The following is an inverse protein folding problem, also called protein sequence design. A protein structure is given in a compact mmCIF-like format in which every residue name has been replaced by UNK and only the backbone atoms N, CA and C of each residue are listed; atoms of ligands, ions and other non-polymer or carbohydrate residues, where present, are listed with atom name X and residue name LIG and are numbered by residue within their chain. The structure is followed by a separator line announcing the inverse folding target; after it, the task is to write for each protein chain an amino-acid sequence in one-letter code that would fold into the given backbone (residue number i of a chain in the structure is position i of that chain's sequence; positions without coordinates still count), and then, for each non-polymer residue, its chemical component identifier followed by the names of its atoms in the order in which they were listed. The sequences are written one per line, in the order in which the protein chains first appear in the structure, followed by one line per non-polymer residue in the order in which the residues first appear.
data_IF_438367454064
#
_entry.id   IF_438367454064
#
_cell.length_a   1.000
_cell.length_b   1.000
_cell.length_c   1.000
_cell.angle_alpha   90.00
_cell.angle_beta   90.00
_cell.angle_gamma   90.00
#
_symmetry.space_group_name_H-M   'P 1'
#
loop_
_entity.id
_entity.type
_entity.pdbx_description
1 polymer ?
#
# COMPACT_ATOMS: atom_id res chain seq x y z
N UNK A 1 -24.25 -43.20 25.74
CA UNK A 1 -24.73 -42.22 24.82
C UNK A 1 -24.41 -40.62 24.82
N UNK A 2 -24.30 -39.72 24.12
CA UNK A 2 -23.94 -38.86 24.68
C UNK A 2 -22.75 -38.00 25.11
N UNK A 3 -21.48 -37.51 24.33
CA UNK A 3 -20.24 -36.76 24.31
C UNK A 3 -20.85 -36.05 22.92
N UNK A 4 -21.43 -34.44 23.90
CA UNK A 4 -21.44 -33.24 23.24
C UNK A 4 -20.21 -32.66 22.74
N UNK A 5 -19.92 -32.67 21.86
CA UNK A 5 -18.20 -32.12 21.02
C UNK A 5 -18.28 -31.27 20.88
N UNK A 6 -18.31 -29.56 21.75
CA UNK A 6 -17.38 -28.52 21.63
C UNK A 6 -17.36 -27.95 20.09
N UNK A 7 -17.82 -26.51 20.06
CA UNK A 7 -17.26 -25.23 19.40
C UNK A 7 -16.89 -25.55 17.92
N UNK A 8 -17.66 -25.37 17.15
CA UNK A 8 -17.93 -24.49 15.90
C UNK A 8 -17.35 -22.71 15.82
N UNK A 9 -16.11 -22.80 15.52
CA UNK A 9 -15.82 -21.38 15.48
C UNK A 9 -15.70 -21.16 14.56
N UNK A 10 -17.00 -20.87 13.83
CA UNK A 10 -16.69 -20.45 12.20
C UNK A 10 -15.45 -19.26 11.68
N UNK A 11 -14.00 -19.48 11.56
CA UNK A 11 -13.51 -18.48 11.10
C UNK A 11 -13.40 -18.49 9.49
N UNK A 12 -14.35 -17.41 9.33
CA UNK A 12 -14.36 -17.48 7.81
C UNK A 12 -12.76 -16.88 7.12
N UNK A 13 -11.98 -17.41 6.47
CA UNK A 13 -10.76 -17.13 5.87
C UNK A 13 -10.75 -16.04 5.19
N UNK A 14 -11.84 -15.65 4.85
CA UNK A 14 -11.55 -14.39 3.92
C UNK A 14 -11.63 -12.76 4.95
N UNK A 15 -12.32 -13.13 6.55
CA UNK A 15 -11.54 -12.39 7.41
C UNK A 15 -10.20 -11.63 7.59
N UNK A 16 -9.56 -13.20 7.75
CA UNK A 16 -8.18 -12.87 7.97
C UNK A 16 -7.10 -12.68 6.77
N UNK A 17 -7.85 -12.73 5.28
CA UNK A 17 -7.22 -11.96 4.15
C UNK A 17 -7.42 -10.87 4.14
N UNK A 18 -8.21 -9.71 4.58
CA UNK A 18 -8.56 -8.77 4.82
C UNK A 18 -7.84 -8.11 5.95
N UNK A 19 -7.37 -8.66 6.83
CA UNK A 19 -6.99 -8.06 7.71
C UNK A 19 -5.22 -7.80 7.41
N UNK A 20 -4.16 -9.21 6.76
CA UNK A 20 -3.48 -9.14 6.19
C UNK A 20 -3.48 -7.61 4.80
N UNK A 21 -4.16 -7.46 4.14
CA UNK A 21 -4.32 -6.91 2.98
C UNK A 21 -4.36 -5.37 3.72
N UNK A 22 -5.46 -5.07 4.72
CA UNK A 22 -5.03 -3.79 5.34
C UNK A 22 -3.70 -3.14 5.69
N UNK A 23 -3.24 -3.92 6.58
CA UNK A 23 -1.84 -4.25 6.56
C UNK A 23 -1.16 -3.86 6.04
N UNK A 24 -0.62 -4.60 4.94
CA UNK A 24 -0.39 -4.20 3.81
C UNK A 24 -0.27 -2.90 3.40
N UNK A 25 -1.38 -2.55 3.22
CA UNK A 25 -1.92 -0.83 1.95
C UNK A 25 -1.67 -0.20 3.10
N UNK A 26 -1.90 -0.11 4.53
CA UNK A 26 -1.14 0.74 5.34
C UNK A 26 0.64 1.14 5.44
N UNK A 27 1.26 -0.11 5.51
CA UNK A 27 2.45 -0.05 5.24
C UNK A 27 2.70 0.57 3.78
N UNK A 28 2.18 0.59 2.94
CA UNK A 28 2.13 0.48 1.30
C UNK A 28 2.16 2.24 0.90
N UNK A 29 1.10 2.86 2.11
CA UNK A 29 0.71 3.81 1.64
C UNK A 29 2.26 4.84 2.67
N UNK A 30 2.79 4.42 3.57
CA UNK A 30 3.37 4.92 4.76
C UNK A 30 4.86 5.25 3.44
N UNK A 31 5.12 4.22 3.30
CA UNK A 31 6.17 3.96 2.20
C UNK A 31 6.17 4.94 0.89
N UNK A 32 4.89 4.80 0.34
CA UNK A 32 5.00 6.13 -1.10
C UNK A 32 4.76 7.43 -0.35
N UNK A 33 3.92 7.71 0.95
CA UNK A 33 4.16 8.69 1.15
C UNK A 33 5.65 9.36 1.68
N UNK A 34 5.91 8.58 2.14
CA UNK A 34 8.06 9.12 2.24
C UNK A 34 8.62 9.14 1.01
N UNK A 35 8.34 8.76 0.21
CA UNK A 35 8.92 8.42 -1.53
C UNK A 35 8.47 9.94 -2.06
N UNK A 36 7.14 10.52 -2.17
CA UNK A 36 6.76 11.61 -2.48
C UNK A 36 7.30 12.95 -1.41
N UNK A 37 7.63 12.66 -0.32
CA UNK A 37 8.02 13.55 0.07
C UNK A 37 9.38 14.40 -0.26
N UNK A 38 9.97 12.76 -0.30
CA UNK A 38 11.54 13.38 -0.04
C UNK A 38 11.85 13.44 -1.32
N UNK A 39 11.47 13.40 -2.66
CA UNK A 39 11.29 13.34 -3.88
C UNK A 39 11.35 14.95 -4.96
N UNK A 40 12.71 15.26 -5.18
CA UNK A 40 12.59 16.46 -5.67
C UNK A 40 12.72 16.87 -7.07
N UNK A 41 11.85 16.91 -7.96
CA UNK A 41 11.37 16.18 -9.53
C UNK A 41 12.62 17.68 -10.01
N UNK A 42 13.32 18.18 -9.84
CA UNK A 42 13.95 19.76 -10.32
C UNK A 42 15.37 19.49 -10.32
N UNK A 43 15.62 17.82 -9.58
CA UNK A 43 16.93 17.50 -9.49
C UNK A 43 17.15 16.00 -10.00
N UNK A 44 18.79 15.93 -10.38
CA UNK A 44 18.64 14.47 -10.43
C UNK A 44 18.62 13.63 -9.52
N UNK A 45 17.58 12.29 -9.71
CA UNK A 45 17.35 11.01 -8.56
C UNK A 45 18.54 10.16 -8.48
N UNK A 46 19.14 10.42 -7.13
CA UNK A 46 19.67 9.45 -6.51
C UNK A 46 19.50 8.27 -6.68
N UNK A 47 20.91 7.47 -6.86
CA UNK A 47 20.65 6.09 -7.26
C UNK A 47 20.46 5.36 -6.19
N UNK A 48 20.58 5.66 -4.90
CA UNK A 48 19.79 4.97 -3.62
C UNK A 48 17.83 5.34 -3.78
N UNK A 49 18.06 6.51 -4.41
CA UNK A 49 16.36 6.67 -4.65
C UNK A 49 15.56 5.94 -5.29
N UNK A 50 16.78 5.64 -6.81
CA UNK A 50 16.09 4.75 -8.07
C UNK A 50 16.17 3.25 -7.18
N UNK A 51 16.66 2.45 -6.23
CA UNK A 51 16.42 1.53 -5.23
C UNK A 51 15.09 1.51 -5.06
N UNK A 52 14.84 2.33 -3.96
CA UNK A 52 13.18 2.89 -3.32
C UNK A 52 11.86 2.64 -4.67
N UNK A 53 12.52 3.93 -5.48
CA UNK A 53 11.58 3.69 -6.97
C UNK A 53 11.23 2.02 -7.78
N UNK A 54 12.42 0.90 -7.59
CA UNK A 54 11.84 -0.16 -8.29
C UNK A 54 11.20 -0.84 -7.44
N UNK A 55 11.05 -0.83 -5.94
CA UNK A 55 10.13 -1.63 -5.43
C UNK A 55 8.46 -1.55 -5.52
N UNK A 56 8.46 -0.42 -6.10
CA UNK A 56 7.05 0.15 -6.82
C UNK A 56 7.09 -0.16 -8.26
N UNK A 57 7.73 -0.52 -9.28
CA UNK A 57 8.39 -0.99 -10.42
C UNK A 57 8.32 0.30 -11.36
N UNK A 58 8.91 0.99 -10.50
CA UNK A 58 9.19 2.25 -11.89
C UNK A 58 10.55 2.12 -11.60
N UNK A 59 11.14 1.75 -12.95
CA UNK A 59 12.24 1.50 -13.73
C UNK A 59 12.90 2.68 -14.72
N UNK A 60 12.07 3.98 -15.36
CA UNK A 60 12.65 5.07 -15.53
C UNK A 60 12.72 5.82 -15.14
N UNK A 61 14.40 6.52 -15.36
CA UNK A 61 14.19 7.60 -14.62
C UNK A 61 14.88 8.77 -15.07
N UNK A 62 14.53 8.84 -16.22
CA UNK A 62 14.70 9.80 -17.59
C UNK A 62 14.03 11.40 -17.48
N UNK A 63 12.57 11.17 -16.57
CA UNK A 63 11.63 12.44 -16.69
C UNK A 63 11.15 12.08 -15.01
N UNK A 64 11.71 12.76 -14.16
CA UNK A 64 11.33 13.27 -13.16
C UNK A 64 9.83 13.67 -12.90
N UNK A 65 9.34 14.38 -14.06
CA UNK A 65 8.05 14.59 -13.77
C UNK A 65 6.91 13.23 -14.34
N UNK A 66 7.50 12.28 -14.74
CA UNK A 66 6.30 11.05 -15.18
C UNK A 66 6.62 10.14 -13.96
N UNK A 67 7.48 10.66 -13.15
CA UNK A 67 7.97 9.11 -12.04
C UNK A 67 7.38 9.94 -10.96
N UNK A 68 6.99 11.65 -10.51
CA UNK A 68 6.56 12.24 -9.59
C UNK A 68 4.42 11.92 -9.78
N UNK A 69 3.84 11.57 -11.22
CA UNK A 69 2.97 11.31 -11.48
C UNK A 69 2.71 9.86 -11.34
N UNK A 70 3.47 9.09 -11.67
CA UNK A 70 3.70 7.53 -11.52
C UNK A 70 3.17 7.17 -9.89
N UNK A 71 4.51 7.80 -8.82
CA UNK A 71 4.20 7.58 -7.73
C UNK A 71 2.72 8.25 -6.66
N UNK A 72 2.10 9.47 -7.93
CA UNK A 72 1.38 10.13 -6.96
C UNK A 72 -0.16 8.98 -7.53
N UNK A 73 -0.50 8.20 -8.22
CA UNK A 73 -1.59 7.45 -8.80
C UNK A 73 -1.03 6.32 -8.03
N UNK A 74 0.15 5.87 -7.85
CA UNK A 74 0.02 5.19 -6.92
C UNK A 74 -0.24 5.02 -5.52
N UNK A 75 -0.03 5.94 -4.87
CA UNK A 75 -0.22 6.56 -3.94
C UNK A 75 -2.03 6.49 -3.73
N UNK A 76 -2.50 7.24 -4.58
CA UNK A 76 -3.99 7.03 -4.64
C UNK A 76 -4.83 6.04 -4.89
N UNK A 77 -4.15 5.46 -5.77
CA UNK A 77 -4.85 3.78 -5.90
C UNK A 77 -4.97 3.31 -4.28
N UNK A 78 -3.63 3.12 -3.62
CA UNK A 78 -3.46 2.75 -2.68
C UNK A 78 -4.25 2.85 -1.52
N UNK A 79 -4.65 4.14 -1.69
CA UNK A 79 -5.65 4.49 -0.71
C UNK A 79 -6.95 4.47 -0.71
N UNK A 80 -7.21 4.31 -2.11
CA UNK A 80 -8.91 4.01 -2.84
C UNK A 80 -8.65 2.85 -2.43
N UNK A 81 -8.32 1.94 -2.26
CA UNK A 81 -8.19 0.08 -2.24
C UNK A 81 -8.51 -0.19 -1.14
N UNK A 82 -7.35 0.70 0.21
CA UNK A 82 -7.64 0.56 1.48
C UNK A 82 -9.07 1.41 1.93
N UNK A 83 -9.40 2.48 1.47
CA UNK A 83 -11.11 2.86 1.79
C UNK A 83 -11.85 1.90 1.56
N UNK A 84 -12.04 0.94 0.76
CA UNK A 84 -12.78 -0.23 0.19
C UNK A 84 -12.73 -0.96 1.56
N UNK A 85 -11.39 -1.16 1.71
CA UNK A 85 -11.47 -2.75 2.57
C UNK A 85 -11.90 -1.84 4.28
N UNK A 86 -11.32 -0.81 4.98
CA UNK A 86 -11.33 0.17 6.03
C UNK A 86 -12.11 1.44 5.35
N UNK A 87 -13.27 1.51 5.55
CA UNK A 87 -13.94 3.19 5.45
C UNK A 87 -13.25 4.19 6.47
N UNK A 88 -12.80 5.24 5.81
CA UNK A 88 -12.30 6.73 6.27
C UNK A 88 -13.64 6.88 7.36
N UNK A 89 -14.05 7.02 8.40
CA UNK A 89 -15.24 7.54 8.90
C UNK A 89 -14.73 9.28 9.23
N UNK A 90 -15.60 9.93 8.55
CA UNK A 90 -15.62 11.18 8.01
C UNK A 90 -16.60 11.68 9.90
N UNK A 91 -15.82 11.17 10.90
CA UNK A 91 -16.39 12.56 11.95
C UNK A 91 -15.99 13.82 11.90
#
# INVERSE_FOLDING_TARGET
MQNKTINDLGTNPALFQNDEKILYLEARILKLGEICNDLNPYTPIPEDFKFRLREFNIMEFSDPFKITNALLMLLEDTIDELHILKPFNDN
#
